data_IF_095896679935
#
_entry.id   IF_095896679935
#
_cell.length_a   1.000
_cell.length_b   1.000
_cell.length_c   1.000
_cell.angle_alpha   90.00
_cell.angle_beta   90.00
_cell.angle_gamma   90.00
#
_symmetry.space_group_name_H-M   'P 1'
#
loop_
_entity.id
_entity.type
_entity.pdbx_description
1 polymer ?
2 non-polymer ?
3 non-polymer ?
4 water ?
#
# COMPACT_ATOMS: atom_id res chain seq x y z
N UNK A 4 -21.15 -0.87 2.61
CA UNK A 4 -19.82 -1.13 1.94
C UNK A 4 -19.44 -2.58 2.22
N UNK A 5 -18.94 -3.32 1.26
CA UNK A 5 -18.61 -4.73 1.53
C UNK A 5 -17.31 -4.82 2.34
N UNK A 6 -16.85 -6.04 2.61
CA UNK A 6 -15.67 -6.27 3.40
C UNK A 6 -14.38 -6.30 2.56
N UNK A 7 -13.35 -5.72 3.15
CA UNK A 7 -12.01 -5.68 2.63
C UNK A 7 -11.06 -6.57 3.42
N UNK A 8 -10.26 -7.33 2.68
CA UNK A 8 -9.21 -8.17 3.19
C UNK A 8 -7.90 -7.52 2.75
N UNK A 9 -7.07 -7.13 3.72
CA UNK A 9 -5.73 -6.67 3.36
C UNK A 9 -4.77 -7.81 3.73
N UNK A 10 -3.81 -8.11 2.87
CA UNK A 10 -2.81 -9.13 3.05
C UNK A 10 -1.45 -8.50 2.75
N UNK A 11 -0.57 -8.39 3.74
CA UNK A 11 0.74 -7.84 3.42
C UNK A 11 1.66 -7.73 4.64
N UNK A 12 2.72 -6.93 4.49
CA UNK A 12 3.69 -6.83 5.54
C UNK A 12 3.40 -6.02 6.78
N UNK A 13 4.11 -6.35 7.86
CA UNK A 13 4.09 -5.58 9.10
C UNK A 13 5.59 -5.37 9.41
N UNK A 14 6.02 -4.13 9.61
CA UNK A 14 7.41 -3.86 9.92
C UNK A 14 7.55 -2.95 11.15
N UNK A 15 8.71 -2.90 11.76
CA UNK A 15 9.04 -1.93 12.80
C UNK A 15 9.92 -0.91 12.06
N UNK A 16 9.45 0.28 11.84
CA UNK A 16 10.18 1.28 11.12
C UNK A 16 11.13 2.00 12.06
N UNK A 17 12.38 2.10 11.63
CA UNK A 17 13.40 2.83 12.38
C UNK A 17 13.75 3.98 11.43
N UNK A 18 13.30 5.16 11.82
CA UNK A 18 13.36 6.36 11.01
C UNK A 18 14.27 7.44 11.56
N UNK A 19 15.19 7.89 10.76
CA UNK A 19 16.07 9.00 11.10
C UNK A 19 15.95 10.17 10.10
N UNK A 20 15.62 11.33 10.62
CA UNK A 20 15.56 12.57 9.83
C UNK A 20 16.96 13.13 9.64
N UNK A 21 17.36 13.47 8.43
CA UNK A 21 18.70 14.03 8.26
C UNK A 21 18.60 15.14 7.21
N UNK A 22 19.67 15.91 7.02
CA UNK A 22 19.63 16.98 6.03
C UNK A 22 19.60 16.31 4.65
N UNK A 23 20.69 15.59 4.42
CA UNK A 23 20.95 14.91 3.18
C UNK A 23 21.40 13.45 3.33
N UNK A 24 20.82 12.59 2.49
CA UNK A 24 21.16 11.18 2.49
C UNK A 24 22.66 10.99 2.51
N UNK A 25 23.15 10.08 3.34
CA UNK A 25 24.57 9.79 3.38
C UNK A 25 24.99 9.24 2.01
N UNK A 26 26.21 9.53 1.58
CA UNK A 26 26.76 8.99 0.35
C UNK A 26 27.75 7.90 0.77
N UNK A 27 28.15 7.07 -0.20
CA UNK A 27 28.95 5.90 0.09
C UNK A 27 30.17 6.23 0.91
N UNK A 28 30.29 5.50 2.02
CA UNK A 28 31.39 5.67 2.95
C UNK A 28 31.26 6.90 3.81
N UNK A 29 30.18 7.66 3.74
CA UNK A 29 30.04 8.83 4.60
C UNK A 29 29.06 8.60 5.75
N UNK A 30 29.43 9.12 6.92
CA UNK A 30 28.62 9.07 8.11
C UNK A 30 27.96 10.45 8.31
N UNK A 31 26.64 10.44 8.39
CA UNK A 31 25.90 11.67 8.63
C UNK A 31 25.24 11.64 10.00
N UNK A 32 25.18 12.83 10.62
CA UNK A 32 24.50 12.98 11.89
C UNK A 32 23.10 13.52 11.62
N UNK A 33 22.07 12.77 11.95
CA UNK A 33 20.70 13.21 11.72
C UNK A 33 20.18 13.85 13.00
N UNK A 34 18.90 14.14 13.01
CA UNK A 34 18.31 14.80 14.18
C UNK A 34 17.30 13.80 14.76
N UNK A 35 16.04 14.03 14.48
CA UNK A 35 15.00 13.17 14.99
C UNK A 35 15.19 11.71 14.60
N UNK A 36 14.83 10.86 15.56
CA UNK A 36 14.89 9.41 15.38
C UNK A 36 13.62 8.82 15.97
N UNK A 37 13.01 7.87 15.26
CA UNK A 37 11.75 7.33 15.77
C UNK A 37 11.62 5.85 15.45
N UNK A 38 11.11 5.05 16.36
CA UNK A 38 10.76 3.68 16.10
C UNK A 38 9.23 3.61 16.11
N UNK A 39 8.62 3.22 15.00
CA UNK A 39 7.18 3.20 14.84
C UNK A 39 6.77 2.00 13.99
N UNK A 40 5.49 1.71 13.97
CA UNK A 40 4.92 0.63 13.17
C UNK A 40 4.80 1.07 11.72
N UNK A 41 5.07 0.12 10.83
CA UNK A 41 5.00 0.41 9.41
C UNK A 41 4.76 -0.89 8.65
N UNK A 42 5.32 -0.91 7.44
CA UNK A 42 5.06 -2.05 6.56
C UNK A 42 3.98 -1.59 5.55
N UNK A 43 4.19 -1.99 4.26
CA UNK A 43 3.18 -1.61 3.28
C UNK A 43 1.82 -2.24 3.59
N UNK A 44 1.80 -3.45 4.17
CA UNK A 44 0.51 -4.06 4.47
C UNK A 44 -0.15 -3.27 5.63
N UNK A 45 0.65 -2.98 6.68
CA UNK A 45 0.04 -2.36 7.86
C UNK A 45 -0.45 -0.96 7.56
N UNK A 46 0.33 -0.21 6.82
CA UNK A 46 0.02 1.16 6.41
C UNK A 46 -1.28 1.22 5.59
N UNK A 47 -1.43 0.38 4.61
CA UNK A 47 -2.66 0.31 3.82
C UNK A 47 -3.79 -0.20 4.69
N UNK A 48 -3.55 -1.17 5.58
CA UNK A 48 -4.63 -1.63 6.47
C UNK A 48 -5.11 -0.53 7.39
N UNK A 49 -4.20 0.27 7.94
CA UNK A 49 -4.51 1.40 8.79
C UNK A 49 -5.26 2.45 7.99
N UNK A 50 -4.80 2.83 6.80
CA UNK A 50 -5.47 3.82 5.97
C UNK A 50 -6.87 3.36 5.59
N UNK A 51 -7.04 2.05 5.35
CA UNK A 51 -8.37 1.57 5.03
C UNK A 51 -9.24 1.70 6.27
N UNK A 52 -8.76 1.16 7.39
CA UNK A 52 -9.54 1.11 8.61
C UNK A 52 -9.89 2.48 9.15
N UNK A 53 -8.98 3.42 9.20
CA UNK A 53 -9.25 4.73 9.73
C UNK A 53 -10.19 5.51 8.80
N UNK A 54 -10.08 5.29 7.46
CA UNK A 54 -10.97 6.04 6.58
C UNK A 54 -12.36 5.42 6.54
N UNK A 55 -12.64 4.29 7.20
CA UNK A 55 -14.01 3.79 7.16
C UNK A 55 -14.32 2.44 6.60
N UNK A 56 -13.36 1.66 6.11
CA UNK A 56 -13.65 0.32 5.55
C UNK A 56 -13.97 -0.71 6.58
N UNK A 57 -14.57 -1.83 6.14
CA UNK A 57 -14.87 -2.97 6.99
C UNK A 57 -13.76 -4.00 6.66
N UNK A 58 -12.59 -3.86 7.30
CA UNK A 58 -11.38 -4.53 6.84
C UNK A 58 -10.78 -5.49 7.84
N UNK A 59 -10.25 -6.63 7.39
CA UNK A 59 -9.60 -7.68 8.16
C UNK A 59 -8.18 -7.83 7.61
N UNK A 60 -7.16 -8.14 8.41
CA UNK A 60 -5.78 -8.06 7.90
C UNK A 60 -5.02 -9.38 8.14
N UNK A 61 -4.54 -9.98 7.08
CA UNK A 61 -3.80 -11.21 7.00
C UNK A 61 -2.31 -10.84 6.96
N UNK A 62 -1.63 -11.14 8.06
CA UNK A 62 -0.26 -10.71 8.18
C UNK A 62 0.46 -11.58 9.23
N UNK A 63 1.77 -11.52 9.21
CA UNK A 63 2.55 -12.28 10.19
C UNK A 63 3.51 -11.31 10.89
N UNK A 64 3.50 -11.44 12.19
CA UNK A 64 4.38 -10.71 13.08
C UNK A 64 5.32 -11.70 13.74
N UNK A 65 6.44 -11.22 14.35
CA UNK A 65 7.26 -12.20 15.09
C UNK A 65 6.74 -12.19 16.54
N UNK A 66 7.36 -13.00 17.42
CA UNK A 66 7.00 -12.94 18.82
C UNK A 66 7.94 -12.05 19.63
N UNK A 67 8.59 -11.08 19.00
CA UNK A 67 9.41 -10.14 19.78
C UNK A 67 8.39 -9.27 20.50
N UNK A 68 8.82 -8.29 21.27
CA UNK A 68 7.93 -7.37 21.95
C UNK A 68 7.20 -6.48 20.98
N UNK A 69 7.88 -6.02 19.94
CA UNK A 69 7.26 -5.12 18.96
C UNK A 69 6.20 -5.88 18.19
N UNK A 70 6.43 -7.15 17.86
CA UNK A 70 5.46 -7.97 17.18
C UNK A 70 4.20 -8.10 18.05
N UNK A 71 4.43 -8.50 19.31
CA UNK A 71 3.35 -8.70 20.25
C UNK A 71 2.60 -7.41 20.51
N UNK A 72 3.05 -6.20 20.28
CA UNK A 72 2.26 -5.04 20.62
C UNK A 72 1.72 -4.24 19.44
N UNK A 73 2.04 -4.65 18.22
CA UNK A 73 1.56 -4.04 17.01
C UNK A 73 0.13 -4.54 16.73
N UNK A 74 -0.18 -5.77 17.10
CA UNK A 74 -1.52 -6.29 16.89
C UNK A 74 -2.53 -5.46 17.65
N UNK A 75 -2.17 -5.17 18.91
CA UNK A 75 -3.04 -4.41 19.79
C UNK A 75 -3.18 -2.99 19.22
N UNK A 76 -2.09 -2.46 18.69
CA UNK A 76 -2.20 -1.12 18.12
C UNK A 76 -3.10 -1.14 16.88
N UNK A 77 -2.98 -2.12 16.01
CA UNK A 77 -3.75 -2.23 14.78
C UNK A 77 -5.22 -2.44 15.10
N UNK A 78 -5.53 -3.16 16.17
CA UNK A 78 -6.92 -3.40 16.53
C UNK A 78 -7.65 -2.09 16.83
N UNK A 79 -6.99 -1.06 17.36
CA UNK A 79 -7.63 0.20 17.60
C UNK A 79 -7.84 1.02 16.35
N UNK A 80 -7.22 0.68 15.22
CA UNK A 80 -7.40 1.42 13.99
C UNK A 80 -8.56 0.89 13.15
N UNK A 81 -9.49 0.19 13.75
CA UNK A 81 -10.71 -0.30 13.11
C UNK A 81 -10.39 -1.48 12.19
N UNK A 82 -9.44 -2.34 12.60
CA UNK A 82 -9.02 -3.47 11.82
C UNK A 82 -9.24 -4.80 12.56
N UNK A 83 -9.90 -5.76 11.95
CA UNK A 83 -10.08 -7.07 12.55
C UNK A 83 -8.73 -7.80 12.43
N UNK A 84 -7.98 -7.95 13.50
CA UNK A 84 -6.64 -8.48 13.55
C UNK A 84 -6.59 -9.97 13.91
N UNK A 85 -7.70 -10.70 13.78
CA UNK A 85 -7.77 -12.14 13.97
C UNK A 85 -6.82 -12.92 13.08
N UNK A 86 -6.69 -12.58 11.79
CA UNK A 86 -5.83 -13.25 10.85
C UNK A 86 -4.41 -12.73 10.82
N UNK A 87 -4.05 -11.88 11.81
CA UNK A 87 -2.63 -11.55 11.97
C UNK A 87 -2.02 -12.64 12.84
N UNK A 88 -1.14 -13.47 12.31
CA UNK A 88 -0.55 -14.56 13.11
C UNK A 88 0.75 -14.14 13.77
N UNK A 89 1.10 -14.71 14.90
CA UNK A 89 2.33 -14.47 15.63
C UNK A 89 3.28 -15.65 15.44
N UNK A 90 4.41 -15.47 14.80
CA UNK A 90 5.33 -16.54 14.45
C UNK A 90 6.37 -16.69 15.57
N UNK A 91 6.31 -17.83 16.24
CA UNK A 91 7.20 -18.14 17.34
C UNK A 91 8.62 -18.38 16.83
N UNK A 92 9.56 -17.78 17.59
CA UNK A 92 10.95 -17.99 17.21
C UNK A 92 11.36 -17.07 16.07
N UNK A 93 10.55 -16.04 15.79
CA UNK A 93 10.91 -15.12 14.71
C UNK A 93 10.64 -13.69 15.16
N UNK A 94 11.43 -12.82 14.58
CA UNK A 94 11.33 -11.39 14.75
C UNK A 94 10.50 -10.72 13.64
N UNK A 95 9.91 -9.62 14.01
CA UNK A 95 9.06 -8.84 13.11
C UNK A 95 9.85 -8.22 12.00
N UNK A 96 9.34 -8.11 10.81
CA UNK A 96 10.10 -7.47 9.72
C UNK A 96 10.60 -6.14 10.24
N UNK A 97 11.67 -5.62 9.65
CA UNK A 97 12.21 -4.33 10.12
C UNK A 97 12.36 -3.43 8.91
N UNK A 98 12.37 -2.12 9.03
CA UNK A 98 12.64 -1.21 7.94
C UNK A 98 13.64 -0.20 8.52
N UNK A 99 14.67 0.14 7.77
CA UNK A 99 15.62 1.17 8.20
C UNK A 99 15.39 2.30 7.20
N UNK A 100 15.00 3.48 7.68
CA UNK A 100 14.64 4.59 6.82
C UNK A 100 15.34 5.93 7.04
N UNK A 101 15.83 6.58 6.01
CA UNK A 101 16.37 7.94 6.07
C UNK A 101 15.36 8.91 5.41
N UNK A 102 15.04 9.96 6.13
CA UNK A 102 14.14 11.00 5.62
C UNK A 102 14.92 12.30 5.48
N UNK A 103 15.19 12.80 4.28
CA UNK A 103 15.97 14.03 4.14
C UNK A 103 15.18 15.30 4.38
N UNK A 104 15.96 16.40 4.29
CA UNK A 104 15.44 17.75 4.57
C UNK A 104 14.39 18.20 3.56
N UNK A 105 14.50 17.70 2.32
CA UNK A 105 13.43 17.97 1.34
C UNK A 105 12.27 17.01 1.57
N UNK A 106 12.39 16.04 2.47
CA UNK A 106 11.29 15.13 2.74
C UNK A 106 11.25 13.86 1.92
N UNK A 107 12.22 13.63 1.05
CA UNK A 107 12.24 12.34 0.35
C UNK A 107 12.80 11.30 1.31
N UNK A 108 12.66 10.01 0.96
CA UNK A 108 13.16 8.94 1.83
C UNK A 108 13.84 7.83 1.06
N UNK A 109 14.69 7.09 1.77
CA UNK A 109 15.36 5.90 1.25
C UNK A 109 15.05 4.82 2.29
N UNK A 110 14.59 3.66 1.83
CA UNK A 110 14.15 2.54 2.61
C UNK A 110 14.77 1.19 2.24
N UNK A 111 15.18 0.52 3.32
CA UNK A 111 15.80 -0.79 3.26
C UNK A 111 15.04 -1.71 4.24
N UNK A 112 14.43 -2.77 3.72
CA UNK A 112 13.64 -3.66 4.57
C UNK A 112 14.31 -5.02 4.75
N UNK A 113 13.94 -5.62 5.87
CA UNK A 113 14.37 -6.95 6.24
C UNK A 113 13.06 -7.69 6.55
N UNK A 114 12.80 -8.73 5.76
CA UNK A 114 11.59 -9.49 5.86
C UNK A 114 11.19 -9.96 7.24
N UNK A 115 12.07 -10.59 8.00
CA UNK A 115 11.68 -11.14 9.31
C UNK A 115 10.56 -12.14 9.08
N UNK A 116 9.56 -12.07 9.94
CA UNK A 116 8.39 -12.91 10.00
C UNK A 116 7.44 -12.63 8.85
N UNK A 117 7.59 -11.54 8.09
CA UNK A 117 6.74 -11.30 6.91
C UNK A 117 7.01 -12.43 5.93
N UNK A 118 8.24 -12.99 5.95
CA UNK A 118 8.53 -14.14 5.09
C UNK A 118 7.76 -15.39 5.51
N UNK A 119 7.12 -15.48 6.65
CA UNK A 119 6.45 -16.72 7.01
C UNK A 119 4.97 -16.70 6.62
N UNK A 120 4.50 -15.61 6.03
CA UNK A 120 3.12 -15.56 5.55
C UNK A 120 3.16 -16.41 4.26
N UNK A 121 2.63 -17.63 4.39
CA UNK A 121 2.78 -18.59 3.30
C UNK A 121 1.47 -18.94 2.64
N UNK A 122 1.58 -19.78 1.61
CA UNK A 122 0.41 -20.29 0.92
C UNK A 122 -0.44 -21.12 1.86
N UNK A 123 0.15 -21.80 2.87
CA UNK A 123 -0.65 -22.55 3.81
C UNK A 123 -1.45 -21.57 4.65
N UNK A 124 -0.88 -20.50 5.16
CA UNK A 124 -1.63 -19.56 5.97
C UNK A 124 -2.71 -18.85 5.13
N UNK A 125 -2.39 -18.63 3.84
CA UNK A 125 -3.37 -18.04 2.95
C UNK A 125 -4.50 -19.02 2.73
N UNK A 126 -4.13 -20.32 2.58
CA UNK A 126 -5.15 -21.31 2.28
C UNK A 126 -6.08 -21.50 3.45
N UNK A 127 -5.62 -21.22 4.67
CA UNK A 127 -6.48 -21.24 5.84
C UNK A 127 -7.42 -20.03 5.86
N UNK A 128 -7.17 -19.00 5.07
CA UNK A 128 -8.05 -17.84 5.05
C UNK A 128 -8.94 -17.88 3.80
N UNK A 129 -9.15 -19.04 3.17
CA UNK A 129 -9.89 -19.19 1.93
C UNK A 129 -11.29 -18.57 1.98
N UNK A 130 -12.07 -18.97 2.98
CA UNK A 130 -13.42 -18.45 3.16
C UNK A 130 -13.44 -16.95 3.40
N UNK A 131 -12.46 -16.43 4.16
CA UNK A 131 -12.47 -14.99 4.42
C UNK A 131 -12.25 -14.28 3.08
N UNK A 132 -11.35 -14.83 2.27
CA UNK A 132 -11.04 -14.18 1.01
C UNK A 132 -12.19 -14.30 0.06
N UNK A 133 -12.81 -15.47 -0.01
CA UNK A 133 -13.93 -15.80 -0.86
C UNK A 133 -15.14 -14.91 -0.53
N UNK A 134 -15.38 -14.65 0.75
CA UNK A 134 -16.52 -13.81 1.10
C UNK A 134 -16.26 -12.31 1.01
N UNK A 135 -15.03 -11.88 0.77
CA UNK A 135 -14.74 -10.45 0.82
C UNK A 135 -15.12 -9.80 -0.51
N UNK A 136 -15.22 -8.48 -0.57
CA UNK A 136 -15.54 -7.87 -1.85
C UNK A 136 -14.24 -7.48 -2.51
N UNK A 137 -13.22 -7.19 -1.69
CA UNK A 137 -11.94 -6.81 -2.29
C UNK A 137 -10.80 -7.39 -1.46
N UNK A 138 -9.66 -7.53 -2.09
CA UNK A 138 -8.46 -8.09 -1.51
C UNK A 138 -7.38 -7.10 -1.88
N UNK A 139 -6.76 -6.47 -0.91
CA UNK A 139 -5.68 -5.53 -1.29
C UNK A 139 -4.34 -6.10 -0.81
N UNK A 140 -3.34 -6.17 -1.70
CA UNK A 140 -2.03 -6.75 -1.47
C UNK A 140 -0.93 -5.87 -2.03
N UNK A 141 0.30 -6.10 -1.53
CA UNK A 141 1.48 -5.37 -1.97
C UNK A 141 2.59 -6.38 -2.24
N UNK A 142 3.85 -5.99 -2.44
CA UNK A 142 4.88 -7.01 -2.71
C UNK A 142 5.90 -7.11 -1.58
N UNK A 143 5.46 -7.00 -0.31
CA UNK A 143 6.40 -7.15 0.82
C UNK A 143 6.06 -8.46 1.54
N UNK A 144 5.30 -9.31 0.90
CA UNK A 144 4.89 -10.62 1.33
C UNK A 144 5.44 -11.60 0.27
N UNK A 145 5.65 -12.86 0.57
CA UNK A 145 6.16 -13.84 -0.40
C UNK A 145 5.29 -13.85 -1.64
N UNK A 146 5.91 -13.86 -2.82
CA UNK A 146 5.20 -13.83 -4.09
C UNK A 146 4.28 -15.02 -4.21
N UNK A 147 4.66 -16.16 -3.63
CA UNK A 147 3.79 -17.35 -3.74
C UNK A 147 2.48 -17.07 -3.03
N UNK A 148 2.58 -16.40 -1.87
CA UNK A 148 1.40 -16.14 -1.06
C UNK A 148 0.53 -15.07 -1.73
N UNK A 149 1.09 -14.08 -2.40
CA UNK A 149 0.29 -13.10 -3.12
C UNK A 149 -0.46 -13.78 -4.26
N UNK A 150 0.25 -14.75 -4.88
CA UNK A 150 -0.33 -15.54 -5.99
C UNK A 150 -1.42 -16.44 -5.49
N UNK A 151 -1.16 -17.17 -4.40
CA UNK A 151 -2.23 -18.03 -3.85
C UNK A 151 -3.48 -17.21 -3.53
N UNK A 152 -3.36 -16.09 -2.81
CA UNK A 152 -4.56 -15.29 -2.47
C UNK A 152 -5.27 -14.72 -3.66
N UNK A 153 -4.58 -14.21 -4.67
CA UNK A 153 -5.14 -13.68 -5.90
C UNK A 153 -5.98 -14.77 -6.57
N UNK A 154 -5.44 -16.01 -6.53
CA UNK A 154 -6.18 -17.12 -7.11
C UNK A 154 -7.52 -17.35 -6.43
N UNK A 155 -7.55 -17.42 -5.10
CA UNK A 155 -8.82 -17.68 -4.42
C UNK A 155 -9.83 -16.56 -4.65
N UNK A 156 -9.26 -15.34 -4.77
CA UNK A 156 -10.09 -14.17 -4.92
C UNK A 156 -10.73 -14.22 -6.31
N UNK A 157 -9.92 -14.45 -7.30
CA UNK A 157 -10.33 -14.56 -8.68
C UNK A 157 -11.44 -15.60 -8.78
N UNK A 158 -11.26 -16.81 -8.23
CA UNK A 158 -12.33 -17.78 -8.31
C UNK A 158 -13.66 -17.27 -7.76
N UNK A 159 -13.60 -16.49 -6.65
CA UNK A 159 -14.81 -16.22 -5.87
C UNK A 159 -15.41 -14.85 -6.15
N UNK A 160 -14.84 -14.19 -7.15
CA UNK A 160 -15.27 -12.88 -7.59
C UNK A 160 -14.94 -11.74 -6.64
N UNK A 161 -13.91 -11.91 -5.82
CA UNK A 161 -13.43 -10.85 -4.94
C UNK A 161 -12.53 -9.91 -5.70
N UNK A 162 -12.76 -8.61 -5.78
CA UNK A 162 -11.82 -7.76 -6.51
C UNK A 162 -10.42 -7.92 -5.92
N UNK A 163 -9.46 -8.04 -6.83
CA UNK A 163 -8.07 -8.16 -6.45
C UNK A 163 -7.41 -6.83 -6.76
N UNK A 164 -6.94 -6.14 -5.72
CA UNK A 164 -6.24 -4.88 -5.94
C UNK A 164 -4.79 -5.09 -5.52
N UNK A 165 -3.84 -4.71 -6.33
CA UNK A 165 -2.44 -4.88 -6.08
C UNK A 165 -1.63 -3.61 -6.21
N UNK A 166 -0.94 -3.24 -5.16
CA UNK A 166 -0.03 -2.09 -5.18
C UNK A 166 1.31 -2.81 -5.39
N UNK A 167 1.82 -2.86 -6.61
CA UNK A 167 3.03 -3.60 -6.96
C UNK A 167 4.32 -3.02 -6.44
N UNK A 168 4.43 -2.80 -5.14
CA UNK A 168 5.61 -2.14 -4.58
C UNK A 168 6.19 -2.99 -3.47
N UNK A 169 7.48 -2.96 -3.24
CA UNK A 169 8.41 -2.28 -4.11
C UNK A 169 8.48 -2.94 -5.49
N UNK A 170 9.02 -2.20 -6.46
CA UNK A 170 9.15 -2.65 -7.82
C UNK A 170 9.74 -4.05 -7.98
N UNK A 171 9.15 -4.84 -8.86
CA UNK A 171 9.78 -6.08 -9.30
C UNK A 171 9.00 -6.55 -10.53
N UNK A 172 9.61 -7.44 -11.27
CA UNK A 172 8.87 -8.04 -12.40
C UNK A 172 7.88 -9.05 -11.85
N UNK A 173 6.73 -9.27 -12.44
CA UNK A 173 5.75 -10.22 -11.94
C UNK A 173 5.41 -11.15 -13.10
N UNK A 174 5.14 -12.42 -12.86
CA UNK A 174 4.80 -13.34 -13.91
C UNK A 174 3.37 -13.07 -14.34
N UNK A 175 2.98 -13.40 -15.56
CA UNK A 175 1.71 -13.19 -16.18
C UNK A 175 0.59 -13.87 -15.42
N UNK A 176 0.91 -15.05 -14.85
CA UNK A 176 -0.07 -15.75 -14.04
C UNK A 176 -0.60 -14.84 -12.94
N UNK A 177 0.25 -14.05 -12.27
CA UNK A 177 -0.28 -13.16 -11.24
C UNK A 177 -1.04 -11.99 -11.90
N UNK A 178 -0.40 -11.32 -12.85
CA UNK A 178 -1.00 -10.19 -13.54
C UNK A 178 -2.39 -10.47 -14.08
N UNK A 179 -2.59 -11.59 -14.77
CA UNK A 179 -3.91 -12.01 -15.22
C UNK A 179 -4.94 -12.08 -14.10
N UNK A 180 -4.58 -12.28 -12.85
CA UNK A 180 -5.52 -12.35 -11.74
C UNK A 180 -5.83 -10.99 -11.13
N UNK A 181 -5.17 -9.92 -11.56
CA UNK A 181 -5.41 -8.62 -10.94
C UNK A 181 -6.49 -7.77 -11.60
N UNK A 182 -7.37 -7.11 -10.84
CA UNK A 182 -8.42 -6.26 -11.37
C UNK A 182 -8.07 -4.80 -11.37
N UNK A 183 -7.39 -4.38 -10.31
CA UNK A 183 -6.94 -3.01 -10.10
C UNK A 183 -5.46 -3.03 -9.73
N UNK A 184 -4.64 -2.31 -10.48
CA UNK A 184 -3.21 -2.35 -10.13
C UNK A 184 -2.76 -0.92 -9.91
N UNK A 185 -1.97 -0.58 -8.90
CA UNK A 185 -1.56 0.80 -8.70
C UNK A 185 -0.07 1.04 -8.64
N UNK A 186 0.65 0.87 -9.75
CA UNK A 186 2.10 1.06 -9.76
C UNK A 186 2.46 2.53 -9.71
N UNK A 187 3.71 2.82 -9.37
CA UNK A 187 4.21 4.18 -9.55
C UNK A 187 4.98 4.09 -10.88
N UNK A 188 5.80 5.05 -11.25
CA UNK A 188 6.39 5.03 -12.60
C UNK A 188 7.51 4.02 -12.71
N UNK A 189 8.37 3.90 -11.71
CA UNK A 189 9.43 2.91 -11.62
C UNK A 189 8.86 1.50 -11.75
N UNK A 190 7.79 1.24 -11.01
CA UNK A 190 7.02 0.03 -11.00
C UNK A 190 6.32 -0.24 -12.31
N UNK A 191 5.75 0.78 -12.98
CA UNK A 191 5.09 0.55 -14.25
C UNK A 191 6.17 0.22 -15.29
N UNK A 192 7.33 0.84 -15.18
CA UNK A 192 8.44 0.49 -16.06
C UNK A 192 8.83 -0.96 -15.84
N UNK A 193 9.09 -1.33 -14.57
CA UNK A 193 9.50 -2.69 -14.28
C UNK A 193 8.47 -3.71 -14.71
N UNK A 194 7.16 -3.47 -14.69
CA UNK A 194 6.25 -4.49 -15.14
C UNK A 194 6.03 -4.58 -16.65
N UNK A 195 6.24 -3.46 -17.38
CA UNK A 195 5.96 -3.43 -18.79
C UNK A 195 7.10 -3.13 -19.74
N UNK A 196 8.24 -2.62 -19.30
CA UNK A 196 9.30 -2.21 -20.21
C UNK A 196 9.26 -0.73 -20.53
N UNK A 197 8.15 -0.07 -20.29
CA UNK A 197 7.99 1.34 -20.69
C UNK A 197 8.28 2.36 -19.61
N UNK A 198 9.34 3.14 -19.83
CA UNK A 198 9.64 4.24 -18.92
C UNK A 198 8.45 5.21 -18.93
N UNK A 199 8.16 5.90 -17.84
CA UNK A 199 7.00 6.75 -17.73
C UNK A 199 7.40 8.14 -17.24
N UNK A 200 7.40 9.05 -18.22
CA UNK A 200 7.75 10.44 -17.97
C UNK A 200 6.51 11.29 -18.20
N UNK A 201 5.52 10.76 -18.89
CA UNK A 201 4.35 11.59 -19.19
C UNK A 201 3.11 10.76 -19.38
N UNK A 202 2.04 11.44 -19.79
CA UNK A 202 0.74 10.79 -19.97
C UNK A 202 0.73 9.84 -21.15
N UNK A 203 1.56 10.09 -22.16
CA UNK A 203 1.62 9.25 -23.34
C UNK A 203 2.35 7.95 -22.95
N UNK A 204 3.45 8.12 -22.24
CA UNK A 204 4.15 6.96 -21.69
C UNK A 204 3.20 6.22 -20.73
N UNK A 205 2.49 6.95 -19.88
CA UNK A 205 1.53 6.33 -18.96
C UNK A 205 0.47 5.54 -19.70
N UNK A 206 -0.03 6.11 -20.82
CA UNK A 206 -1.04 5.36 -21.58
C UNK A 206 -0.39 4.17 -22.28
N UNK A 207 0.87 4.29 -22.64
CA UNK A 207 1.56 3.16 -23.27
C UNK A 207 1.66 2.04 -22.23
N UNK A 208 2.19 2.38 -21.06
CA UNK A 208 2.37 1.38 -20.01
C UNK A 208 1.09 0.73 -19.57
N UNK A 209 -0.01 1.50 -19.45
CA UNK A 209 -1.32 1.01 -19.08
C UNK A 209 -1.88 -0.01 -20.06
N UNK A 210 -1.54 0.20 -21.34
CA UNK A 210 -2.05 -0.71 -22.37
C UNK A 210 -1.42 -2.09 -22.23
N UNK A 211 -0.14 -2.16 -21.89
CA UNK A 211 0.49 -3.46 -21.58
C UNK A 211 -0.23 -4.14 -20.42
N UNK A 212 -0.51 -3.38 -19.33
CA UNK A 212 -1.25 -3.98 -18.20
C UNK A 212 -2.68 -4.33 -18.59
N UNK A 213 -3.27 -3.57 -19.53
CA UNK A 213 -4.61 -3.98 -19.99
C UNK A 213 -4.45 -5.29 -20.80
N UNK A 214 -3.36 -5.35 -21.55
CA UNK A 214 -3.00 -6.54 -22.35
C UNK A 214 -2.91 -7.77 -21.44
N UNK A 215 -2.24 -7.62 -20.29
CA UNK A 215 -2.13 -8.74 -19.35
C UNK A 215 -3.43 -9.12 -18.70
N UNK A 216 -4.58 -8.44 -18.84
CA UNK A 216 -5.80 -8.88 -18.20
C UNK A 216 -6.27 -7.95 -17.09
N UNK A 217 -5.58 -6.85 -16.86
CA UNK A 217 -5.94 -5.93 -15.77
C UNK A 217 -6.82 -4.77 -16.29
N UNK A 218 -8.09 -4.82 -15.94
CA UNK A 218 -9.08 -3.83 -16.32
C UNK A 218 -8.78 -2.42 -15.85
N UNK A 219 -8.57 -2.24 -14.54
CA UNK A 219 -8.31 -0.91 -14.01
C UNK A 219 -6.85 -0.70 -13.63
N UNK A 220 -6.22 0.23 -14.31
CA UNK A 220 -4.84 0.58 -14.09
C UNK A 220 -4.70 2.04 -13.69
N UNK A 221 -4.05 2.23 -12.55
CA UNK A 221 -3.80 3.57 -12.02
C UNK A 221 -2.30 3.75 -11.88
N UNK A 222 -1.70 4.61 -12.67
CA UNK A 222 -0.26 4.84 -12.59
C UNK A 222 -0.04 6.17 -11.88
N UNK A 223 0.51 6.11 -10.67
CA UNK A 223 0.74 7.37 -9.94
C UNK A 223 1.96 8.03 -10.56
N UNK A 224 1.86 9.35 -10.74
CA UNK A 224 2.84 10.15 -11.45
C UNK A 224 3.48 11.18 -10.54
N UNK A 225 3.76 10.78 -9.30
CA UNK A 225 4.37 11.67 -8.32
C UNK A 225 3.52 12.90 -8.08
N UNK A 226 4.10 14.09 -8.22
CA UNK A 226 3.35 15.33 -7.99
C UNK A 226 2.21 15.52 -8.96
N UNK A 227 2.29 14.94 -10.16
CA UNK A 227 1.24 15.07 -11.16
C UNK A 227 -0.03 14.28 -10.92
N UNK A 228 -0.21 13.62 -9.79
CA UNK A 228 -1.46 12.88 -9.56
C UNK A 228 -1.35 11.48 -10.18
N UNK A 229 -2.44 10.95 -10.68
CA UNK A 229 -2.54 9.62 -11.23
C UNK A 229 -3.13 9.51 -12.64
N UNK A 230 -2.56 8.60 -13.45
CA UNK A 230 -3.11 8.25 -14.74
C UNK A 230 -4.10 7.11 -14.53
N UNK A 231 -5.38 7.38 -14.68
CA UNK A 231 -6.42 6.40 -14.49
C UNK A 231 -6.86 5.85 -15.85
N UNK A 232 -6.72 4.54 -16.03
CA UNK A 232 -7.09 3.87 -17.25
C UNK A 232 -7.96 2.66 -16.99
N UNK A 233 -9.22 2.73 -17.45
CA UNK A 233 -10.13 1.60 -17.27
C UNK A 233 -10.30 0.98 -18.66
N UNK A 234 -9.62 -0.13 -18.86
CA UNK A 234 -9.48 -0.95 -20.01
C UNK A 234 -9.29 -0.16 -21.30
N UNK A 235 -8.36 0.80 -21.30
CA UNK A 235 -8.12 1.65 -22.45
C UNK A 235 -8.40 3.10 -22.09
N UNK A 236 -9.63 3.61 -22.26
CA UNK A 236 -9.93 5.00 -21.91
C UNK A 236 -9.21 5.46 -20.64
N UNK A 237 -8.26 6.41 -20.79
CA UNK A 237 -7.53 6.87 -19.62
C UNK A 237 -7.28 8.36 -19.51
N UNK A 238 -7.24 8.87 -18.27
CA UNK A 238 -6.98 10.29 -18.06
C UNK A 238 -6.28 10.59 -16.75
N UNK A 239 -5.75 11.81 -16.65
CA UNK A 239 -5.05 12.27 -15.46
C UNK A 239 -5.96 12.91 -14.43
N UNK A 240 -5.85 12.45 -13.18
CA UNK A 240 -6.56 12.98 -12.05
C UNK A 240 -5.48 13.48 -11.06
N UNK A 241 -5.25 14.78 -11.11
CA UNK A 241 -4.28 15.47 -10.29
C UNK A 241 -4.54 15.33 -8.81
N UNK A 242 -3.52 15.50 -7.99
CA UNK A 242 -3.75 15.43 -6.53
C UNK A 242 -3.89 16.84 -5.98
N UNK A 243 -3.90 16.98 -4.67
CA UNK A 243 -3.99 18.28 -4.03
C UNK A 243 -2.59 18.84 -3.83
N UNK A 244 -2.31 20.01 -4.42
CA UNK A 244 -0.98 20.60 -4.19
C UNK A 244 -0.86 20.83 -2.68
N UNK A 245 0.06 20.17 -1.99
CA UNK A 245 0.20 20.38 -0.55
C UNK A 245 1.67 20.52 -0.15
N UNK A 246 1.91 20.80 1.12
CA UNK A 246 3.27 21.07 1.60
C UNK A 246 3.91 19.83 2.19
N UNK A 247 4.57 19.07 1.34
CA UNK A 247 5.20 17.81 1.74
C UNK A 247 6.26 18.00 2.81
N UNK A 248 6.25 17.18 3.86
CA UNK A 248 7.22 17.20 4.94
C UNK A 248 7.68 15.75 5.15
N UNK A 249 6.71 14.82 5.19
CA UNK A 249 7.06 13.40 5.26
C UNK A 249 6.12 12.59 4.37
N UNK A 250 6.65 12.30 3.18
CA UNK A 250 6.05 11.55 2.11
C UNK A 250 6.09 10.05 2.31
N UNK A 251 6.15 9.55 3.53
CA UNK A 251 6.22 8.09 3.71
C UNK A 251 4.84 7.62 4.04
N UNK A 252 4.41 6.51 3.43
CA UNK A 252 3.03 6.07 3.57
C UNK A 252 2.03 6.91 2.77
N UNK A 253 2.48 7.74 1.83
CA UNK A 253 1.58 8.52 0.98
C UNK A 253 0.89 7.59 -0.03
N UNK A 254 1.70 6.78 -0.72
CA UNK A 254 1.16 5.72 -1.55
C UNK A 254 0.27 4.74 -0.80
N UNK A 255 0.72 4.29 0.35
CA UNK A 255 -0.03 3.33 1.15
C UNK A 255 -1.40 3.90 1.52
N UNK A 256 -1.43 5.17 1.93
CA UNK A 256 -2.61 5.83 2.42
C UNK A 256 -3.60 5.98 1.25
N UNK A 257 -3.10 6.36 0.09
CA UNK A 257 -3.84 6.45 -1.15
C UNK A 257 -4.44 5.08 -1.45
N UNK A 258 -3.62 4.00 -1.42
CA UNK A 258 -4.23 2.69 -1.74
C UNK A 258 -5.31 2.30 -0.77
N UNK A 259 -5.09 2.47 0.56
CA UNK A 259 -6.10 1.97 1.50
C UNK A 259 -7.40 2.75 1.41
N UNK A 260 -7.24 4.06 1.31
CA UNK A 260 -8.37 5.00 1.20
C UNK A 260 -9.13 4.82 -0.11
N UNK A 261 -8.39 4.56 -1.19
CA UNK A 261 -8.91 4.26 -2.49
C UNK A 261 -9.90 3.11 -2.42
N UNK A 262 -9.43 2.01 -1.81
CA UNK A 262 -10.28 0.82 -1.75
C UNK A 262 -11.46 1.11 -0.88
N UNK A 263 -11.36 1.87 0.19
CA UNK A 263 -12.50 2.19 1.02
C UNK A 263 -13.62 2.88 0.19
N UNK A 264 -13.33 3.91 -0.57
CA UNK A 264 -14.28 4.62 -1.39
C UNK A 264 -14.93 3.71 -2.44
N UNK A 265 -14.13 2.87 -3.10
CA UNK A 265 -14.67 1.90 -4.05
C UNK A 265 -15.56 0.93 -3.34
N UNK A 266 -15.23 0.44 -2.13
CA UNK A 266 -16.18 -0.46 -1.46
C UNK A 266 -17.43 0.31 -1.04
N UNK A 267 -17.41 1.64 -0.97
CA UNK A 267 -18.64 2.39 -0.66
C UNK A 267 -19.41 2.77 -1.92
N UNK A 268 -19.08 2.20 -3.05
CA UNK A 268 -19.72 2.32 -4.33
C UNK A 268 -19.46 3.69 -4.98
N UNK A 269 -18.32 4.30 -4.66
CA UNK A 269 -18.05 5.61 -5.27
C UNK A 269 -17.39 5.33 -6.62
N UNK A 270 -17.83 6.06 -7.63
CA UNK A 270 -17.28 5.90 -8.97
C UNK A 270 -15.79 6.02 -8.82
N UNK A 271 -14.99 5.54 -9.75
CA UNK A 271 -13.54 5.61 -9.65
C UNK A 271 -12.95 7.00 -9.53
N UNK A 272 -13.37 7.99 -10.33
CA UNK A 272 -12.88 9.34 -10.27
C UNK A 272 -13.02 9.94 -8.88
N UNK A 273 -14.12 9.64 -8.24
CA UNK A 273 -14.43 10.12 -6.90
C UNK A 273 -13.64 9.34 -5.83
N UNK A 274 -13.43 8.04 -6.05
CA UNK A 274 -12.63 7.25 -5.13
C UNK A 274 -11.19 7.79 -5.17
N UNK A 275 -10.71 8.19 -6.35
CA UNK A 275 -9.36 8.72 -6.46
C UNK A 275 -9.19 10.05 -5.74
N UNK A 276 -10.26 10.88 -5.81
CA UNK A 276 -10.31 12.17 -5.19
C UNK A 276 -10.15 12.03 -3.67
N UNK A 277 -10.92 11.15 -3.08
CA UNK A 277 -10.98 10.81 -1.68
C UNK A 277 -9.63 10.27 -1.16
N UNK A 278 -9.02 9.41 -1.99
CA UNK A 278 -7.73 8.81 -1.67
C UNK A 278 -6.67 9.91 -1.74
N UNK A 279 -6.82 10.77 -2.76
CA UNK A 279 -5.85 11.87 -2.91
C UNK A 279 -5.89 12.79 -1.67
N UNK A 280 -7.08 12.94 -1.09
CA UNK A 280 -7.29 13.74 0.09
C UNK A 280 -6.65 13.08 1.30
N UNK A 281 -6.77 11.76 1.43
CA UNK A 281 -6.16 11.06 2.56
C UNK A 281 -4.64 11.19 2.39
N UNK A 282 -4.13 11.00 1.18
CA UNK A 282 -2.69 11.10 1.00
C UNK A 282 -2.20 12.50 1.31
N UNK A 283 -2.99 13.50 0.86
CA UNK A 283 -2.56 14.90 1.02
C UNK A 283 -2.49 15.24 2.50
N UNK A 284 -3.35 14.75 3.37
CA UNK A 284 -3.19 14.94 4.80
C UNK A 284 -1.98 14.16 5.29
N UNK A 285 -1.87 12.90 4.88
CA UNK A 285 -0.80 12.05 5.37
C UNK A 285 0.57 12.67 5.21
N UNK A 286 0.89 13.25 4.06
CA UNK A 286 2.21 13.79 3.80
C UNK A 286 2.54 15.08 4.53
N UNK A 287 1.56 15.72 5.16
CA UNK A 287 1.86 16.90 5.95
C UNK A 287 2.15 16.53 7.39
N UNK A 288 2.41 15.24 7.65
CA UNK A 288 2.70 14.68 8.95
C UNK A 288 3.87 13.70 8.85
N UNK A 289 4.47 13.26 9.96
CA UNK A 289 5.64 12.38 9.87
C UNK A 289 5.44 10.92 10.24
N UNK A 290 6.34 10.06 9.75
CA UNK A 290 6.27 8.62 10.04
C UNK A 290 5.27 7.95 9.12
N UNK A 291 5.30 6.61 8.98
CA UNK A 291 4.34 5.98 8.07
C UNK A 291 2.95 6.09 8.71
N UNK A 292 2.57 5.08 9.47
CA UNK A 292 1.29 4.94 10.12
C UNK A 292 0.76 6.13 10.88
N UNK A 293 1.56 6.81 11.70
CA UNK A 293 1.07 7.93 12.50
C UNK A 293 0.48 9.07 11.68
N UNK A 294 0.97 9.24 10.45
CA UNK A 294 0.47 10.28 9.57
C UNK A 294 -0.85 9.90 8.90
N UNK A 295 -1.52 8.80 9.22
CA UNK A 295 -2.72 8.37 8.55
C UNK A 295 -4.01 8.92 9.14
N UNK A 296 -4.78 9.62 8.30
CA UNK A 296 -5.99 10.30 8.70
C UNK A 296 -7.24 9.52 8.93
N UNK A 297 -8.08 9.89 9.89
CA UNK A 297 -9.38 9.29 10.13
C UNK A 297 -10.44 9.87 9.20
N UNK A 298 -11.55 9.16 9.01
CA UNK A 298 -12.62 9.56 8.11
C UNK A 298 -13.09 10.99 8.31
N UNK A 299 -13.38 11.43 9.54
CA UNK A 299 -13.81 12.82 9.70
C UNK A 299 -12.78 13.82 9.18
N UNK A 300 -11.47 13.60 9.24
CA UNK A 300 -10.51 14.55 8.72
C UNK A 300 -10.46 14.56 7.21
N UNK A 301 -10.80 13.42 6.58
CA UNK A 301 -10.75 13.34 5.12
C UNK A 301 -11.95 14.16 4.63
N UNK A 302 -13.11 13.89 5.23
CA UNK A 302 -14.33 14.65 4.89
C UNK A 302 -14.02 16.15 5.03
N UNK A 303 -13.65 16.60 6.24
CA UNK A 303 -13.30 18.01 6.43
C UNK A 303 -12.36 18.52 5.36
N UNK A 304 -11.29 17.77 5.05
CA UNK A 304 -10.41 18.25 4.00
C UNK A 304 -11.19 18.43 2.70
N UNK A 305 -12.04 17.48 2.34
CA UNK A 305 -12.82 17.57 1.11
C UNK A 305 -13.81 18.73 1.16
N UNK A 306 -14.57 18.91 2.23
CA UNK A 306 -15.50 20.01 2.39
C UNK A 306 -14.89 21.38 2.10
N UNK A 307 -13.67 21.63 2.55
CA UNK A 307 -12.97 22.88 2.28
C UNK A 307 -12.33 22.95 0.91
N UNK A 308 -12.60 21.99 0.04
CA UNK A 308 -11.94 21.94 -1.26
C UNK A 308 -12.85 22.12 -2.47
#
# INVERSE_FOLDING_TARGET
MQNAGSLVVLGSINADHILNLQSFPTPGETVTGNHYQVAFGGKGANQAVAAGRSGANIAFIACTGDDSIGESVRQQLATDNIDITPVSVIKGESTGVALIFVNGEGENVIGIHAGANAALSPALVEAQRERIANASALLMQLESPLESVMAAAKIAHQNKTIVALNPAPARELPDELLALVDIITPNETEAEKLTGIRVENDEDAAKAAQVLHEKGIRTVLITLGSRGVWASVNGEGQRVPGFRVQAVDTIAAGDTFNGALITALLEEKPLPEAIRFAHAAAAIAVTRKGAQPSVPWREEIDAFLDRQR
#
